data_IF_466742681764
#
_entry.id   IF_466742681764
#
_cell.length_a   1.000
_cell.length_b   1.000
_cell.length_c   1.000
_cell.angle_alpha   90.00
_cell.angle_beta   90.00
_cell.angle_gamma   90.00
#
_symmetry.space_group_name_H-M   'P 1'
#
loop_
_entity.id
_entity.type
_entity.pdbx_description
1 polymer ?
#
# COMPACT_ATOMS: atom_id res chain seq x y z
N UNK A 1 -2.03 -1.71 -12.76
CA UNK A 1 -1.61 -0.79 -11.23
C UNK A 1 -1.00 0.50 -11.34
N UNK A 2 -1.74 0.73 -10.46
CA UNK A 2 -0.83 2.32 -9.48
C UNK A 2 -0.19 2.04 -8.00
N UNK A 3 0.72 3.03 -8.53
CA UNK A 3 1.66 3.39 -6.90
C UNK A 3 1.50 4.22 -6.42
N UNK A 4 1.09 4.21 -5.04
CA UNK A 4 1.76 5.96 -4.31
C UNK A 4 2.11 4.99 -2.70
N UNK A 5 2.91 6.16 -2.50
CA UNK A 5 3.57 6.33 -0.79
C UNK A 5 3.42 7.33 -0.06
N UNK A 6 3.06 6.98 0.76
CA UNK A 6 3.31 8.02 2.30
C UNK A 6 4.63 7.95 2.97
N UNK A 7 5.26 8.90 3.32
CA UNK A 7 6.54 9.18 4.58
C UNK A 7 5.97 8.53 5.66
N UNK A 8 6.24 8.02 6.69
CA UNK A 8 5.97 7.86 7.95
C UNK A 8 7.27 7.64 8.77
N UNK A 9 8.19 8.89 8.90
CA UNK A 9 9.96 8.57 9.45
C UNK A 9 10.30 8.08 8.23
N UNK A 10 10.94 6.93 8.92
CA UNK A 10 11.74 6.01 8.58
C UNK A 10 11.28 5.30 7.68
N UNK A 11 10.15 4.86 7.72
CA UNK A 11 9.56 4.03 6.93
C UNK A 11 8.48 4.52 5.83
N UNK A 12 8.60 3.81 4.98
CA UNK A 12 7.40 4.54 4.02
C UNK A 12 6.25 3.34 3.72
N UNK A 13 4.75 3.72 3.46
CA UNK A 13 3.85 2.41 3.28
C UNK A 13 3.63 2.42 2.11
N UNK A 14 3.96 2.16 0.99
CA UNK A 14 3.78 1.36 -0.32
C UNK A 14 2.63 1.27 -0.83
N UNK A 15 1.27 1.82 -1.44
CA UNK A 15 0.26 1.47 -1.52
C UNK A 15 0.33 1.06 -3.29
N UNK A 16 -0.71 -0.51 -3.34
CA UNK A 16 -0.42 -0.68 -4.27
C UNK A 16 -1.94 -1.01 -4.53
N UNK A 17 -2.43 -0.54 -5.82
CA UNK A 17 -4.07 0.02 -6.10
C UNK A 17 -4.22 -1.21 -7.47
N UNK A 18 -4.98 -1.95 -8.08
CA UNK A 18 -5.34 -2.58 -8.73
C UNK A 18 -5.63 -3.89 -8.97
N UNK A 19 -6.07 -5.14 -9.81
CA UNK A 19 -6.68 -5.79 -9.57
C UNK A 19 -5.48 -6.72 -8.58
N UNK A 20 -6.40 -7.66 -7.80
CA UNK A 20 -5.91 -8.43 -6.67
C UNK A 20 -4.34 -9.84 -7.35
N UNK A 21 -4.13 -9.80 -8.39
CA UNK A 21 -3.41 -10.87 -8.90
C UNK A 21 -2.45 -10.03 -9.25
N UNK A 22 -2.32 -8.85 -9.68
CA UNK A 22 -1.57 -7.48 -9.91
C UNK A 22 -0.73 -7.40 -8.60
N UNK A 23 -1.42 -6.80 -7.78
CA UNK A 23 -1.07 -6.20 -6.69
C UNK A 23 0.37 -7.66 -5.71
N UNK A 24 -0.48 -8.97 -5.85
CA UNK A 24 0.83 -9.91 -5.33
C UNK A 24 1.57 -10.38 -6.26
N UNK A 25 1.49 -10.04 -7.33
CA UNK A 25 2.87 -10.33 -8.69
C UNK A 25 3.98 -9.19 -8.24
N UNK A 26 3.32 -7.84 -8.02
CA UNK A 26 3.76 -6.67 -7.95
C UNK A 26 4.55 -6.55 -6.24
N UNK A 27 3.68 -7.40 -5.18
CA UNK A 27 4.61 -7.66 -4.18
C UNK A 27 5.78 -8.63 -4.31
N UNK A 28 5.24 -9.91 -4.50
CA UNK A 28 6.30 -11.27 -4.39
C UNK A 28 7.66 -10.42 -5.58
N UNK A 29 7.59 -9.46 -6.48
CA UNK A 29 8.38 -9.05 -7.33
C UNK A 29 9.28 -8.12 -6.31
N UNK A 30 8.75 -6.85 -5.37
CA UNK A 30 9.29 -6.30 -4.52
C UNK A 30 9.95 -7.53 -3.65
N UNK A 31 9.64 -8.29 -3.05
CA UNK A 31 10.51 -9.36 -2.13
C UNK A 31 11.18 -9.98 -2.13
N UNK A 32 11.23 -10.52 -3.46
CA UNK A 32 12.14 -10.75 -4.37
C UNK A 32 13.70 -9.69 -4.53
N UNK A 33 13.42 -8.82 -4.51
CA UNK A 33 14.19 -8.33 -4.86
C UNK A 33 14.67 -7.04 -3.50
N UNK A 34 14.11 -7.61 -2.29
CA UNK A 34 14.48 -7.16 -1.48
C UNK A 34 13.47 -6.08 -0.37
N UNK A 35 12.68 -5.24 -1.09
CA UNK A 35 12.40 -3.99 -0.86
C UNK A 35 11.60 -4.24 0.36
N UNK A 36 10.93 -5.43 1.27
CA UNK A 36 10.29 -5.87 1.94
C UNK A 36 10.57 -7.02 2.80
N UNK A 37 10.37 -7.26 4.01
CA UNK A 37 10.09 -8.84 4.59
C UNK A 37 8.72 -8.86 5.10
N UNK A 38 8.02 -7.89 5.26
CA UNK A 38 6.04 -7.84 5.57
C UNK A 38 5.52 -8.52 4.46
N UNK A 39 4.37 -8.61 5.21
CA UNK A 39 2.98 -9.57 4.77
C UNK A 39 2.21 -7.99 3.47
N UNK A 40 1.99 -8.46 2.59
CA UNK A 40 0.64 -7.15 2.39
C UNK A 40 -0.36 -7.16 3.34
N UNK A 41 -0.44 -5.83 3.60
CA UNK A 41 -1.93 -5.43 4.50
C UNK A 41 -3.20 -5.45 3.06
N UNK A 42 -3.98 -5.86 3.76
CA UNK A 42 -4.82 -5.68 2.70
C UNK A 42 -5.89 -4.54 2.78
N UNK A 43 -6.68 -3.76 2.25
CA UNK A 43 -7.34 -2.79 2.00
C UNK A 43 -8.96 -2.05 1.97
N UNK A 44 -8.76 -3.40 1.01
CA UNK A 44 -10.22 -4.13 0.03
C UNK A 44 -9.56 -4.73 -0.90
N UNK A 45 -10.56 -5.37 -1.78
CA UNK A 45 -10.19 -6.19 -2.98
C UNK A 45 -8.95 -5.71 -4.06
N UNK A 46 -9.13 -4.75 -4.19
CA UNK A 46 -8.28 -3.53 -5.15
C UNK A 46 -6.94 -3.14 -4.68
N UNK A 47 -6.68 -2.87 -3.20
CA UNK A 47 -5.80 -1.98 -2.66
C UNK A 47 -5.48 -2.89 -1.53
N UNK A 48 -3.81 -2.34 -1.46
CA UNK A 48 -2.86 -3.44 -0.47
C UNK A 48 -1.92 -2.36 -0.09
N UNK A 49 -1.20 -2.38 0.81
CA UNK A 49 -0.04 -1.81 1.05
C UNK A 49 1.17 -2.57 1.93
N UNK A 50 1.95 -2.68 2.03
CA UNK A 50 3.24 -3.10 2.40
C UNK A 50 4.29 -1.86 3.03
N UNK A 51 5.19 -2.16 4.15
CA UNK A 51 5.90 -1.24 4.36
C UNK A 51 7.01 -1.39 4.19
N UNK A 52 7.93 -0.50 3.71
CA UNK A 52 9.79 -0.15 3.38
C UNK A 52 10.17 0.69 3.90
N UNK A 53 11.73 0.72 3.23
CA UNK A 53 11.97 2.18 3.15
C UNK A 53 12.33 2.71 1.51
N UNK A 54 12.60 4.00 1.34
CA UNK A 54 12.79 4.51 0.12
C UNK A 54 14.05 4.11 -0.07
N UNK A 55 15.10 3.73 0.44
CA UNK A 55 16.07 2.90 0.17
C UNK A 55 16.39 1.50 -0.09
N UNK A 56 15.27 0.88 0.84
CA UNK A 56 15.26 -0.72 0.07
C UNK A 56 14.35 -0.86 -1.24
N UNK A 57 13.35 0.17 -1.37
CA UNK A 57 12.63 0.09 -2.57
C UNK A 57 13.28 0.16 -3.76
N UNK A 58 14.06 1.97 -3.55
CA UNK A 58 15.02 2.09 -4.39
C UNK A 58 16.03 0.91 -4.89
N UNK A 59 16.48 -0.02 -4.34
CA UNK A 59 17.15 -0.94 -4.59
C UNK A 59 17.15 -2.07 -4.99
N UNK A 60 15.63 -2.37 -4.59
CA UNK A 60 14.76 -3.32 -5.32
C UNK A 60 14.05 -3.11 -6.54
N UNK A 61 14.04 -1.91 -7.05
CA UNK A 61 13.52 -1.67 -8.20
C UNK A 61 14.92 -1.60 -9.32
N UNK A 62 15.77 -1.21 -8.50
CA UNK A 62 17.54 -1.34 -9.35
C UNK A 62 17.53 -3.05 -9.71
N UNK A 63 17.38 -4.16 -8.67
CA UNK A 63 17.73 -5.27 -8.90
C UNK A 63 16.45 -6.07 -10.02
N UNK A 64 15.42 -5.33 -10.00
CA UNK A 64 14.28 -5.98 -10.54
C UNK A 64 14.84 -5.38 -12.25
N UNK A 65 15.05 -3.79 -12.07
CA UNK A 65 15.41 -3.34 -13.60
C UNK A 65 16.86 -4.64 -14.65
N UNK A 66 17.36 -4.49 -13.38
CA UNK A 66 19.06 -5.11 -13.94
C UNK A 66 18.44 -7.03 -14.54
N UNK A 67 17.75 -7.70 -13.43
CA UNK A 67 17.34 -8.86 -13.61
C UNK A 67 16.55 -8.97 -14.93
N UNK A 68 15.51 -7.90 -15.57
CA UNK A 68 14.92 -7.92 -16.44
C UNK A 68 16.04 -7.73 -18.03
N UNK A 69 16.56 -6.67 -17.81
CA UNK A 69 17.62 -5.99 -18.73
C UNK A 69 18.60 -7.32 -19.29
N UNK A 70 19.19 -8.71 -18.24
CA UNK A 70 19.68 -9.45 -18.10
C UNK A 70 19.12 -10.44 -19.21
N UNK A 71 17.85 -10.38 -18.54
CA UNK A 71 16.49 -11.51 -19.53
C UNK A 71 16.68 -11.49 -20.85
N UNK A 72 16.50 -10.36 -21.35
CA UNK A 72 15.93 -9.74 -22.45
C UNK A 72 17.67 -9.37 -23.10
N UNK A 73 18.32 -9.63 -22.76
CA UNK A 73 19.71 -8.96 -23.44
C UNK A 73 20.07 -10.55 -23.90
N UNK A 74 20.08 -11.39 -24.99
CA UNK A 74 20.66 -12.48 -25.41
C UNK A 74 22.23 -12.30 -25.56
N UNK A 75 22.51 -11.36 -26.35
CA UNK A 75 24.16 -10.82 -26.08
C UNK A 75 24.79 -9.97 -24.81
N UNK A 76 25.92 -10.35 -24.25
CA UNK A 76 26.49 -9.78 -23.70
C UNK A 76 27.64 -8.37 -23.74
N UNK A 77 27.97 -8.40 -25.05
CA UNK A 77 29.03 -8.18 -25.75
C UNK A 77 28.97 -6.45 -25.64
N UNK A 78 27.71 -5.90 -26.06
CA UNK A 78 27.55 -4.52 -26.39
C UNK A 78 27.68 -3.68 -24.77
N UNK A 79 28.10 -4.73 -23.29
CA UNK A 79 27.90 -4.06 -22.15
C UNK A 79 29.48 -4.57 -21.57
N UNK A 80 30.28 -5.71 -22.39
CA UNK A 80 31.44 -6.02 -21.98
C UNK A 80 32.32 -5.33 -21.93
N UNK A 81 33.14 -5.16 -20.75
CA UNK A 81 33.95 -3.94 -20.45
C UNK A 81 33.86 -2.65 -20.45
N UNK A 82 32.57 -2.55 -19.58
CA UNK A 82 31.92 -1.46 -19.04
C UNK A 82 31.38 -1.32 -17.11
N UNK A 83 32.41 -0.77 -17.25
CA UNK A 83 32.41 -0.84 -15.54
C UNK A 83 30.90 -0.68 -14.79
N UNK A 84 30.64 -1.72 -14.09
CA UNK A 84 29.38 -2.30 -13.70
C UNK A 84 28.34 -3.13 -14.53
N UNK A 85 28.81 -3.28 -16.11
CA UNK A 85 28.06 -3.73 -16.75
C UNK A 85 26.56 -3.24 -16.83
N UNK A 86 25.48 -3.47 -17.02
CA UNK A 86 23.99 -2.99 -16.95
C UNK A 86 23.72 -2.32 -15.91
N UNK A 87 24.63 -2.00 -14.68
CA UNK A 87 23.88 -1.83 -13.20
C UNK A 87 23.50 0.12 -13.57
N UNK A 88 24.33 1.15 -14.31
CA UNK A 88 24.07 2.47 -14.53
C UNK A 88 22.73 2.29 -15.04
N UNK A 89 22.63 1.61 -16.21
CA UNK A 89 21.18 1.67 -16.63
C UNK A 89 20.06 1.07 -15.65
N UNK A 90 19.90 0.15 -15.21
CA UNK A 90 19.23 -0.13 -14.40
C UNK A 90 18.67 0.73 -13.29
N UNK A 91 19.42 1.67 -12.63
CA UNK A 91 19.83 2.60 -11.64
C UNK A 91 18.77 3.88 -12.92
N UNK A 92 18.87 4.26 -13.52
CA UNK A 92 18.50 5.59 -14.06
C UNK A 92 16.73 4.74 -14.39
N UNK A 93 16.49 3.54 -14.96
CA UNK A 93 15.05 2.66 -14.78
C UNK A 93 14.13 2.98 -13.33
N UNK A 94 15.14 2.20 -12.66
CA UNK A 94 14.79 2.77 -11.27
C UNK A 94 14.54 4.32 -10.69
N UNK A 95 15.36 4.86 -11.37
CA UNK A 95 15.32 6.42 -10.58
C UNK A 95 14.05 7.73 -11.36
N UNK A 96 13.45 6.68 -12.97
CA UNK A 96 12.07 6.91 -13.29
C UNK A 96 11.21 6.29 -12.62
N UNK A 97 11.34 4.88 -12.39
CA UNK A 97 10.11 4.40 -12.10
C UNK A 97 9.72 4.78 -10.52
N UNK A 98 10.90 5.36 -9.73
CA UNK A 98 10.50 5.58 -8.17
C UNK A 98 10.08 7.32 -8.62
N UNK A 99 10.66 7.75 -9.17
CA UNK A 99 9.82 8.97 -9.52
C UNK A 99 8.20 9.48 -10.00
N UNK A 100 7.82 8.37 -10.35
CA UNK A 100 6.80 8.45 -11.47
C UNK A 100 5.85 7.46 -9.98
N UNK A 101 5.91 7.29 -8.77
CA UNK A 101 5.24 6.55 -7.21
C UNK A 101 4.70 8.19 -6.97
N UNK A 102 3.80 8.05 -6.92
CA UNK A 102 2.83 9.86 -6.27
C UNK A 102 2.70 9.45 -4.84
N UNK A 103 3.82 10.37 -4.57
CA UNK A 103 3.86 10.55 -2.53
C UNK A 103 2.38 10.96 -2.22
N UNK A 104 1.58 10.85 -1.40
CA UNK A 104 0.20 10.95 -0.91
C UNK A 104 0.95 11.46 0.53
N UNK A 105 -0.24 12.10 1.22
CA UNK A 105 -0.57 12.52 2.63
C UNK A 105 -1.70 12.03 2.94
N UNK A 106 -1.80 11.33 4.65
CA UNK A 106 -2.94 11.23 5.38
C UNK A 106 -3.59 10.08 4.56
N UNK A 107 -3.14 9.01 4.08
CA UNK A 107 -4.07 8.23 3.42
C UNK A 107 -4.49 7.07 4.11
N UNK A 108 -3.94 6.85 5.65
CA UNK A 108 -4.41 6.12 6.80
C UNK A 108 -5.85 6.76 7.43
N UNK A 109 -5.62 8.28 7.50
CA UNK A 109 -6.82 9.13 8.06
C UNK A 109 -7.81 9.31 7.57
N UNK A 110 -8.00 8.91 5.97
CA UNK A 110 -8.74 8.52 4.85
C UNK A 110 -9.61 7.84 5.75
N UNK A 111 -8.60 6.83 5.29
CA UNK A 111 -9.58 4.96 5.59
C UNK A 111 -10.47 4.71 6.97
N UNK A 112 -9.40 5.40 7.82
CA UNK A 112 -10.29 5.04 9.15
C UNK A 112 -11.40 6.22 9.16
N UNK A 113 -11.53 7.14 8.63
CA UNK A 113 -12.72 8.10 8.33
C UNK A 113 -13.73 7.52 7.73
N UNK A 114 -13.29 6.68 6.71
CA UNK A 114 -14.49 5.92 5.95
C UNK A 114 -14.76 4.76 6.41
N UNK A 115 -14.14 3.74 7.18
CA UNK A 115 -14.24 2.67 7.57
C UNK A 115 -15.69 3.02 9.06
N UNK A 116 -15.65 4.51 9.89
CA UNK A 116 -16.26 5.04 10.86
C UNK A 116 -17.77 4.80 10.10
N UNK A 117 -17.71 5.61 8.89
CA UNK A 117 -18.94 6.22 8.44
C UNK A 117 -19.52 4.77 8.02
N UNK A 118 -18.94 3.84 6.99
CA UNK A 118 -19.65 2.71 6.33
C UNK A 118 -20.60 1.76 7.90
N UNK A 119 -19.20 1.80 9.09
CA UNK A 119 -19.92 1.33 10.13
C UNK A 119 -21.09 1.86 10.70
N UNK A 120 -21.04 3.50 10.29
CA UNK A 120 -22.05 4.38 11.07
C UNK A 120 -23.62 3.84 10.17
N UNK A 121 -23.49 3.58 8.67
CA UNK A 121 -24.82 3.81 7.74
C UNK A 121 -25.16 2.43 8.05
N UNK A 122 -24.38 1.30 7.78
CA UNK A 122 -25.22 -0.31 8.96
C UNK A 122 -25.29 -0.12 9.90
N UNK A 123 -25.31 0.66 10.54
CA UNK A 123 -26.20 0.63 11.98
C UNK A 123 -26.91 1.52 12.34
N UNK A 124 -27.37 2.22 11.14
CA UNK A 124 -28.57 3.02 10.77
C UNK A 124 -29.77 2.28 10.08
N UNK A 125 -29.27 1.20 9.28
CA UNK A 125 -29.67 1.00 8.62
C UNK A 125 -30.73 -0.61 9.38
N UNK A 126 -30.22 -1.14 10.33
CA UNK A 126 -30.65 -1.88 10.91
C UNK A 126 -31.67 -1.71 12.18
N UNK A 127 -31.32 -0.65 12.56
CA UNK A 127 -32.14 -0.17 13.53
C UNK A 127 -33.00 1.67 13.42
N UNK A 128 -34.01 0.71 13.31
CA UNK A 128 -35.30 1.66 12.78
C UNK A 128 -35.76 2.73 14.36
N UNK A 129 -35.08 2.31 15.11
CA UNK A 129 -34.90 3.44 16.60
C UNK A 129 -34.80 4.86 16.42
N UNK A 130 -35.33 5.63 16.06
CA UNK A 130 -34.83 7.27 16.36
C UNK A 130 -34.27 7.73 17.59
N UNK A 131 -33.04 8.35 17.61
CA UNK A 131 -32.43 8.57 18.69
C UNK A 131 -33.12 9.27 19.78
N UNK A 132 -33.92 10.14 19.53
CA UNK A 132 -35.12 10.55 20.56
C UNK A 132 -35.95 9.13 21.22
N UNK A 133 -36.30 8.36 20.49
CA UNK A 133 -36.78 6.86 21.53
C UNK A 133 -35.91 6.78 22.34
N UNK A 134 -34.36 6.61 22.20
CA UNK A 134 -33.49 5.68 22.81
C UNK A 134 -32.72 6.84 24.21
N UNK A 135 -33.62 7.95 24.57
CA UNK A 135 -33.11 8.71 25.18
C UNK A 135 -34.29 8.69 26.88
N UNK A 136 -35.11 8.19 25.83
CA UNK A 136 -36.62 8.29 27.00
C UNK A 136 -36.59 6.45 27.68
N UNK A 137 -35.87 5.40 27.21
CA UNK A 137 -35.99 4.07 27.89
C UNK A 137 -34.77 4.26 29.01
N UNK A 138 -33.70 5.44 29.34
CA UNK A 138 -32.76 5.36 30.45
C UNK A 138 -33.51 6.18 31.63
N UNK A 139 -34.54 7.03 31.38
CA UNK A 139 -34.79 7.83 32.52
C UNK A 139 -36.26 7.15 33.53
N UNK A 140 -36.84 6.27 32.93
CA UNK A 140 -38.10 5.13 33.54
C UNK A 140 -37.92 3.98 34.71
N UNK A 141 -36.13 3.86 35.41
CA UNK A 141 -35.93 3.14 36.07
C UNK A 141 -35.85 2.90 37.82
N UNK A 142 -36.10 4.01 38.09
CA UNK A 142 -36.17 4.28 39.74
C UNK A 142 -37.31 5.24 40.55
N UNK A 143 -38.15 4.25 40.33
CA UNK A 143 -39.58 4.59 42.35
C UNK A 143 -39.87 3.25 42.65
N UNK A 144 -39.05 2.37 43.88
CA UNK A 144 -39.23 1.88 43.99
C UNK A 144 -40.24 2.43 45.68
N UNK A 145 -40.99 1.53 45.85
CA UNK A 145 -42.23 1.46 46.80
C UNK A 145 -42.00 0.93 47.95
N UNK A 146 -42.11 0.71 49.00
CA UNK A 146 -41.80 0.42 50.76
C UNK A 146 -43.10 -0.97 50.77
#
# INVERSE_FOLDING_TARGET
>A
MKLEYQDCGTNIALFLDGEKEEIEQKHMSLWNHGATKSELEWVNEHRAYMWTTKQKLLKALVNANLFGLLGVLKTVEEYKGIKGGLLPKARELADVEFSGIEKVAKQFAKWNSAAIAEEFVVNYQGNSASPFERGQMLYHGTVQPS
#
